data_IF_931083771929
#
_entry.id   IF_931083771929
#
_cell.length_a   1.000
_cell.length_b   1.000
_cell.length_c   1.000
_cell.angle_alpha   90.00
_cell.angle_beta   90.00
_cell.angle_gamma   90.00
#
_symmetry.space_group_name_H-M   'P 1'
#
loop_
_entity.id
_entity.type
_entity.pdbx_description
1 polymer ?
#
# COMPACT_ATOMS: atom_id res chain seq x y z
N UNK A 1 13.58 4.94 -11.46
CA UNK A 1 12.27 4.03 -11.58
C UNK A 1 12.33 3.54 -9.29
N UNK A 2 11.56 4.02 -8.87
CA UNK A 2 11.50 3.26 -7.37
C UNK A 2 11.10 2.13 -6.48
N UNK A 3 11.91 1.53 -6.02
CA UNK A 3 10.87 0.30 -5.36
C UNK A 3 11.21 0.66 -3.49
N UNK A 4 9.76 0.27 -3.39
CA UNK A 4 9.02 0.48 -1.84
C UNK A 4 8.98 -0.82 -1.10
N UNK A 5 9.61 -0.91 0.02
CA UNK A 5 9.34 -1.89 0.59
C UNK A 5 7.89 -1.88 1.31
N UNK A 6 7.97 -2.62 2.68
CA UNK A 6 7.37 -2.81 4.03
C UNK A 6 6.25 -1.28 3.46
N UNK A 7 5.07 -1.36 3.94
CA UNK A 7 4.05 -0.14 4.33
C UNK A 7 3.36 -0.72 5.67
N UNK A 8 2.52 -1.22 5.98
CA UNK A 8 1.81 -2.02 7.39
C UNK A 8 0.90 -1.08 7.84
N UNK A 9 -0.06 -0.51 6.32
CA UNK A 9 -0.91 0.75 6.71
C UNK A 9 -0.67 2.06 7.38
N UNK A 10 0.60 2.26 6.95
CA UNK A 10 1.15 3.79 7.32
C UNK A 10 0.87 4.73 6.34
N UNK A 11 -0.49 5.20 6.44
CA UNK A 11 -0.79 5.81 5.30
C UNK A 11 0.35 7.60 5.08
N UNK A 12 0.48 7.86 6.10
CA UNK A 12 1.38 9.42 6.45
C UNK A 12 2.60 8.92 5.80
N UNK A 13 3.62 8.46 5.71
CA UNK A 13 4.40 7.49 5.71
C UNK A 13 4.03 7.44 3.72
N UNK A 14 3.45 6.50 3.27
CA UNK A 14 2.61 6.52 2.14
C UNK A 14 2.78 7.70 1.31
N UNK A 15 2.13 8.90 1.91
CA UNK A 15 1.88 9.91 1.19
C UNK A 15 3.10 10.53 1.31
N UNK A 16 4.17 10.79 2.27
CA UNK A 16 5.39 11.11 2.25
C UNK A 16 6.37 10.65 1.08
N UNK A 17 6.00 9.46 1.16
CA UNK A 17 6.76 8.80 0.00
C UNK A 17 6.46 9.59 -1.68
N UNK A 18 4.48 10.23 -1.99
CA UNK A 18 5.12 10.56 -3.19
C UNK A 18 4.79 11.64 -3.42
N UNK A 19 4.73 12.54 -2.13
CA UNK A 19 4.48 14.52 -1.83
C UNK A 19 6.23 14.79 -1.81
N UNK A 20 6.94 13.87 -1.14
CA UNK A 20 7.83 14.46 -0.73
C UNK A 20 9.15 13.73 -0.69
N UNK A 21 9.79 12.54 -1.13
CA UNK A 21 11.01 11.91 -1.40
C UNK A 21 10.80 11.42 -3.30
N UNK A 22 9.87 11.10 -3.55
CA UNK A 22 9.90 10.41 -5.07
C UNK A 22 8.98 10.96 -5.83
N UNK A 23 7.76 11.78 -5.84
CA UNK A 23 7.02 12.03 -6.41
C UNK A 23 5.64 11.65 -7.18
N UNK A 24 5.23 12.01 -7.89
CA UNK A 24 4.09 11.86 -8.31
C UNK A 24 4.18 10.49 -9.50
N UNK A 25 3.04 9.59 -9.49
CA UNK A 25 3.37 8.41 -10.51
C UNK A 25 2.93 8.44 -11.82
N UNK A 26 2.58 10.07 -11.91
CA UNK A 26 2.25 10.62 -13.16
C UNK A 26 3.60 10.59 -14.58
N UNK A 27 4.67 10.93 -13.42
CA UNK A 27 6.12 10.67 -14.35
C UNK A 27 7.18 9.93 -13.77
N UNK A 28 6.97 8.74 -12.79
CA UNK A 28 7.53 7.91 -12.10
C UNK A 28 7.22 6.88 -11.99
N UNK A 29 8.17 5.87 -11.70
CA UNK A 29 7.63 3.90 -11.94
C UNK A 29 8.07 3.71 -10.54
N UNK A 30 6.85 3.28 -9.88
CA UNK A 30 7.07 2.45 -8.73
C UNK A 30 6.99 0.79 -8.73
N UNK A 31 7.73 0.29 -7.85
CA UNK A 31 7.47 -1.09 -7.82
C UNK A 31 7.19 -1.16 -6.17
N UNK A 32 6.34 -1.37 -5.15
CA UNK A 32 5.96 -1.80 -4.24
C UNK A 32 6.45 -3.31 -4.57
N UNK A 33 6.70 -3.67 -2.88
CA UNK A 33 7.48 -5.31 -3.05
C UNK A 33 6.16 -6.38 -1.83
N UNK A 34 5.25 -5.77 -1.58
CA UNK A 34 4.32 -6.27 -1.15
C UNK A 34 4.01 -5.48 0.80
N UNK A 35 3.20 -5.99 1.32
CA UNK A 35 2.90 -6.09 3.19
C UNK A 35 2.70 -4.38 2.93
N UNK A 36 0.92 -4.23 2.52
CA UNK A 36 0.47 -3.12 2.38
C UNK A 36 -0.20 -2.86 4.11
N UNK A 37 -1.05 -3.76 4.47
CA UNK A 37 -1.74 -4.02 5.81
C UNK A 37 -0.90 -4.80 7.04
N UNK A 38 -2.58 -4.55 7.89
CA UNK A 38 -1.91 -5.35 9.10
C UNK A 38 -0.52 -4.15 9.90
N UNK A 39 -1.12 -4.34 11.08
CA UNK A 39 -0.10 -3.59 12.05
C UNK A 39 -0.67 -1.64 12.32
N UNK A 40 -0.72 -1.23 11.07
CA UNK A 40 -0.85 0.11 11.60
C UNK A 40 -2.29 0.41 11.56
N UNK A 41 -2.61 1.77 11.20
CA UNK A 41 -4.16 1.86 11.74
C UNK A 41 -5.17 2.22 10.63
N UNK A 42 -4.46 2.29 9.01
CA UNK A 42 -5.04 2.77 8.13
C UNK A 42 -4.47 2.04 6.98
N UNK A 43 -4.48 0.56 6.87
CA UNK A 43 -4.75 -0.67 6.25
C UNK A 43 -5.72 -0.65 4.76
N UNK A 44 -6.42 0.43 5.22
CA UNK A 44 -7.66 0.14 4.28
C UNK A 44 -7.49 1.15 3.29
N UNK A 45 -7.32 2.58 3.86
CA UNK A 45 -6.91 3.28 3.24
C UNK A 45 -6.10 3.50 2.10
N UNK A 46 -4.71 2.63 2.77
CA UNK A 46 -3.50 2.75 2.19
C UNK A 46 -4.08 1.75 0.74
N UNK A 47 -4.57 0.45 1.05
CA UNK A 47 -5.15 -0.51 -0.07
C UNK A 47 -5.81 0.58 -1.42
N UNK A 48 -6.87 1.21 -0.29
CA UNK A 48 -7.55 1.54 -1.62
C UNK A 48 -7.03 3.08 -2.34
N UNK A 49 -6.02 3.34 -1.75
CA UNK A 49 -4.99 4.71 -2.42
C UNK A 49 -3.84 3.67 -3.18
N UNK A 50 -3.58 2.40 -3.08
CA UNK A 50 -2.79 1.82 -3.99
C UNK A 50 -3.09 1.93 -5.53
N UNK A 51 -4.47 1.23 -4.52
CA UNK A 51 -5.35 0.80 -5.96
C UNK A 51 -5.70 1.57 -6.76
N UNK A 52 -6.12 2.55 -6.15
CA UNK A 52 -6.25 3.70 -7.16
C UNK A 52 -4.94 4.47 -7.96
N UNK A 53 -3.62 4.39 -7.52
CA UNK A 53 -2.74 4.97 -8.39
C UNK A 53 -2.31 3.46 -9.29
N UNK A 54 -2.64 1.94 -9.16
CA UNK A 54 -2.66 1.17 -9.90
C UNK A 54 -3.84 1.66 -10.87
N UNK A 55 -4.79 1.93 -11.21
CA UNK A 55 -5.84 2.33 -11.89
C UNK A 55 -5.58 3.50 -12.52
N UNK A 56 -4.82 4.54 -12.41
CA UNK A 56 -4.16 5.71 -12.82
C UNK A 56 -3.91 5.93 -13.43
N UNK A 57 -2.64 4.98 -13.15
CA UNK A 57 -1.71 5.11 -14.16
C UNK A 57 -0.41 3.25 -14.00
N UNK A 58 -1.27 2.34 -14.54
CA UNK A 58 -1.11 1.41 -14.92
C UNK A 58 0.28 0.33 -15.29
N UNK A 59 0.79 1.57 -16.01
CA UNK A 59 2.50 1.14 -16.31
C UNK A 59 3.26 1.90 -15.83
N UNK A 60 3.03 2.63 -14.73
CA UNK A 60 4.03 3.08 -13.94
C UNK A 60 4.00 2.43 -12.71
N UNK A 61 2.78 2.15 -12.05
CA UNK A 61 2.53 1.32 -10.68
C UNK A 61 2.50 0.06 -10.84
N UNK A 62 3.17 -0.35 -10.05
CA UNK A 62 3.52 -2.01 -9.84
C UNK A 62 3.08 -2.22 -8.50
N UNK A 63 2.73 -3.74 -8.29
CA UNK A 63 2.26 -4.19 -7.26
C UNK A 63 2.67 -5.22 -6.85
N UNK A 64 3.39 -5.79 -5.81
CA UNK A 64 3.70 -7.29 -5.73
C UNK A 64 2.98 -7.66 -4.49
N UNK A 65 2.84 -9.10 -4.39
CA UNK A 65 2.08 -9.68 -3.46
C UNK A 65 3.33 -9.87 -2.18
N UNK A 66 2.81 -9.30 -0.54
CA UNK A 66 3.86 -9.85 0.36
C UNK A 66 3.11 -11.12 1.05
N UNK A 67 3.12 -11.85 2.37
CA UNK A 67 2.99 -12.45 2.92
C UNK A 67 1.79 -12.07 4.18
N UNK A 68 1.36 -10.69 4.21
CA UNK A 68 0.48 -10.07 4.53
C UNK A 68 -0.78 -10.06 3.69
N UNK A 69 -0.95 -10.01 2.43
CA UNK A 69 -2.04 -10.21 2.05
C UNK A 69 -2.88 -11.42 1.54
N UNK A 70 -2.15 -12.24 2.75
CA UNK A 70 -2.97 -13.94 2.98
C UNK A 70 -3.85 -13.92 3.38
N UNK A 71 -5.57 -14.59 3.25
CA UNK A 71 -6.38 -13.98 4.14
C UNK A 71 -6.29 -15.03 5.56
N UNK A 72 -5.38 -16.01 5.73
CA UNK A 72 -4.78 -16.40 7.37
C UNK A 72 -4.27 -15.20 7.98
N UNK A 73 -3.03 -14.48 7.71
CA UNK A 73 -2.74 -13.85 8.32
C UNK A 73 -3.53 -12.27 8.35
N UNK A 74 -4.22 -11.62 7.80
CA UNK A 74 -5.01 -10.38 7.66
C UNK A 74 -5.73 -10.91 8.72
N UNK A 75 -6.39 -12.16 9.08
CA UNK A 75 -7.37 -12.65 9.86
C UNK A 75 -6.32 -12.53 11.16
N UNK A 76 -5.40 -12.96 11.43
CA UNK A 76 -4.60 -12.80 13.14
C UNK A 76 -4.00 -11.88 13.15
N UNK A 77 -3.61 -11.11 12.16
CA UNK A 77 -2.66 -9.63 12.22
C UNK A 77 -3.80 -8.23 12.41
N UNK A 78 -5.16 -8.59 12.21
CA UNK A 78 -6.35 -7.10 12.62
C UNK A 78 -6.68 -6.56 11.40
N UNK A 79 -6.44 -7.01 9.77
CA UNK A 79 -7.14 -6.28 8.87
C UNK A 79 -7.97 -6.51 8.61
N UNK A 80 -8.48 -7.66 9.16
CA UNK A 80 -10.22 -8.48 8.99
C UNK A 80 -10.75 -7.63 10.31
N UNK A 81 -10.42 -7.46 10.50
CA UNK A 81 -11.10 -6.58 12.44
C UNK A 81 -10.93 -4.54 11.91
N UNK A 82 -9.89 -4.77 11.59
CA UNK A 82 -10.14 -2.98 10.76
C UNK A 82 -11.06 -3.05 9.68
N UNK A 83 -11.42 -3.87 8.78
CA UNK A 83 -12.39 -3.47 7.74
C UNK A 83 -13.94 -4.10 8.13
N UNK A 84 -13.62 -4.48 9.05
CA UNK A 84 -15.12 -4.60 9.99
C UNK A 84 -15.41 -3.58 10.38
N UNK A 85 -15.11 -2.90 10.97
CA UNK A 85 -14.87 -1.31 12.33
C UNK A 85 -14.87 0.05 11.34
N UNK A 86 -14.33 -0.30 9.90
CA UNK A 86 -15.17 0.70 9.09
C UNK A 86 -16.22 0.67 8.06
#
# INVERSE_FOLDING_TARGET
SFVCGDIHGQLTDLRRIFHVVCGFPSRKRYLFLGDYVDRGAHSVEVVCVLAAWKLLFPDNVFLLRGNHELAHINKEYGFLDEVKSK
#
